data_IF_142160464051
#
_entry.id   IF_142160464051
#
_cell.length_a   1.000
_cell.length_b   1.000
_cell.length_c   1.000
_cell.angle_alpha   90.00
_cell.angle_beta   90.00
_cell.angle_gamma   90.00
#
_symmetry.space_group_name_H-M   'P 1'
#
loop_
_entity.id
_entity.type
_entity.pdbx_description
1 polymer ?
#
# COMPACT_ATOMS: atom_id res chain seq x y z
N UNK A 1 13.37 1.07 -19.17
CA UNK A 1 13.12 2.62 -18.64
C UNK A 1 11.61 2.65 -19.49
N UNK A 2 12.16 3.56 -20.69
CA UNK A 2 11.20 3.79 -21.85
C UNK A 2 9.88 3.36 -21.94
N UNK A 3 9.90 1.63 -22.25
CA UNK A 3 8.27 1.51 -22.14
C UNK A 3 7.35 1.62 -21.12
N UNK A 4 8.09 1.94 -20.00
CA UNK A 4 7.45 1.82 -18.89
C UNK A 4 7.11 3.13 -18.41
N UNK A 5 7.93 4.36 -18.73
CA UNK A 5 7.58 5.91 -18.80
C UNK A 5 6.54 5.84 -19.61
N UNK A 6 6.66 5.43 -21.05
CA UNK A 6 5.31 5.27 -21.88
C UNK A 6 3.96 5.33 -21.83
N UNK A 7 4.34 3.72 -20.96
CA UNK A 7 3.02 3.88 -20.40
C UNK A 7 2.55 4.24 -19.04
N UNK A 8 3.11 5.19 -18.57
CA UNK A 8 2.92 6.13 -17.08
C UNK A 8 2.07 7.03 -18.68
N UNK A 9 2.85 7.34 -19.28
CA UNK A 9 2.16 8.37 -19.86
C UNK A 9 0.94 8.40 -20.81
N UNK A 10 0.71 6.89 -20.78
CA UNK A 10 -0.32 6.63 -21.99
C UNK A 10 -1.91 6.77 -20.58
N UNK A 11 -1.39 6.48 -19.29
CA UNK A 11 -2.23 6.01 -17.89
C UNK A 11 -3.17 7.63 -17.84
N UNK A 12 -1.55 8.45 -17.85
CA UNK A 12 -1.76 10.05 -17.62
C UNK A 12 -2.81 10.82 -18.50
N UNK A 13 -2.25 10.41 -19.97
CA UNK A 13 -3.28 10.91 -21.09
C UNK A 13 -4.58 10.38 -20.79
N UNK A 14 -4.77 9.34 -20.89
CA UNK A 14 -5.96 8.76 -21.21
C UNK A 14 -7.22 9.09 -20.23
N UNK A 15 -6.57 9.23 -18.45
CA UNK A 15 -7.06 10.15 -17.65
C UNK A 15 -7.50 11.48 -18.04
N UNK A 16 -6.61 12.50 -18.46
CA UNK A 16 -6.85 13.87 -18.50
C UNK A 16 -7.67 13.69 -19.88
N UNK A 17 -7.88 13.00 -20.86
CA UNK A 17 -8.54 12.82 -22.48
C UNK A 17 -10.15 12.70 -22.02
N UNK A 18 -10.36 12.09 -20.71
CA UNK A 18 -11.25 11.89 -19.89
C UNK A 18 -12.23 12.47 -19.09
N UNK A 19 -10.94 13.69 -19.31
CA UNK A 19 -11.69 15.31 -18.52
C UNK A 19 -11.58 15.33 -17.07
N UNK A 20 -11.00 14.13 -16.44
CA UNK A 20 -10.14 14.14 -15.12
C UNK A 20 -8.99 14.68 -14.46
N UNK A 21 -8.79 15.62 -13.57
CA UNK A 21 -7.72 16.30 -13.16
C UNK A 21 -6.51 15.83 -12.17
N UNK A 22 -7.30 14.85 -11.41
CA UNK A 22 -6.80 14.22 -9.75
C UNK A 22 -6.74 12.72 -10.57
N UNK A 23 -5.59 12.21 -10.33
CA UNK A 23 -4.99 10.30 -10.35
C UNK A 23 -4.83 10.28 -8.61
N UNK A 24 -5.91 8.91 -9.17
CA UNK A 24 -5.55 8.25 -7.68
C UNK A 24 -5.15 6.94 -7.71
N UNK A 25 -4.00 6.31 -7.04
CA UNK A 25 -4.06 5.06 -7.09
C UNK A 25 -4.07 3.75 -5.72
N UNK A 26 -4.90 2.63 -5.72
CA UNK A 26 -5.12 1.98 -4.79
C UNK A 26 -3.59 1.59 -4.74
N UNK A 27 -2.56 1.16 -5.33
CA UNK A 27 -1.37 0.42 -5.11
C UNK A 27 -0.12 0.75 -4.91
N UNK A 28 0.60 0.78 -4.13
CA UNK A 28 1.49 1.45 -3.66
C UNK A 28 2.76 1.38 -4.71
N UNK A 29 2.73 -0.02 -4.94
CA UNK A 29 3.85 0.06 -6.21
C UNK A 29 3.73 0.81 -7.64
N UNK A 30 2.09 0.70 -8.03
CA UNK A 30 1.95 1.83 -9.02
C UNK A 30 1.68 2.69 -8.26
N UNK A 31 1.63 3.91 -7.15
CA UNK A 31 1.53 4.51 -6.70
C UNK A 31 3.04 5.41 -6.75
N UNK A 32 4.24 4.72 -6.54
CA UNK A 32 5.44 4.79 -6.84
C UNK A 32 5.65 5.16 -8.00
N UNK A 33 5.86 4.03 -8.98
CA UNK A 33 5.79 4.35 -10.40
C UNK A 33 5.81 5.09 -11.18
N UNK A 34 4.52 5.96 -10.57
CA UNK A 34 3.93 7.10 -10.94
C UNK A 34 4.82 8.47 -10.43
N UNK A 35 4.97 8.58 -9.09
CA UNK A 35 6.04 9.43 -8.15
C UNK A 35 7.16 9.66 -9.32
N UNK A 36 7.73 8.41 -9.36
CA UNK A 36 8.87 8.04 -10.05
C UNK A 36 9.31 8.74 -11.82
N UNK A 37 8.29 8.31 -11.97
CA UNK A 37 7.89 9.20 -13.36
C UNK A 37 7.75 9.87 -13.23
N UNK A 38 7.45 11.53 -12.85
CA UNK A 38 7.07 12.31 -12.43
C UNK A 38 8.45 13.22 -12.45
N UNK A 39 9.03 12.74 -11.06
CA UNK A 39 10.26 13.22 -10.60
C UNK A 39 11.19 12.85 -11.64
N UNK A 40 11.33 11.84 -12.44
CA UNK A 40 12.40 11.76 -13.51
C UNK A 40 12.17 12.79 -14.75
N UNK A 41 11.08 12.73 -14.77
CA UNK A 41 10.41 14.25 -16.17
C UNK A 41 10.71 15.65 -15.41
N UNK A 42 10.71 15.60 -13.81
CA UNK A 42 10.90 16.95 -13.57
C UNK A 42 12.68 17.35 -13.36
N UNK A 43 13.30 16.40 -13.50
CA UNK A 43 14.40 16.42 -13.20
C UNK A 43 15.40 16.38 -14.24
N UNK A 44 14.95 15.55 -15.40
CA UNK A 44 15.62 15.38 -16.90
C UNK A 44 14.26 15.38 -17.84
N UNK A 45 13.96 16.26 -18.17
CA UNK A 45 12.99 17.53 -19.41
C UNK A 45 13.09 16.07 -20.69
N UNK A 46 14.06 15.45 -21.38
CA UNK A 46 14.53 14.71 -22.15
C UNK A 46 13.73 14.05 -21.90
N UNK A 47 13.66 13.16 -21.13
CA UNK A 47 13.39 11.93 -20.83
C UNK A 47 11.67 12.07 -20.86
N UNK A 48 11.04 13.19 -20.45
CA UNK A 48 9.67 13.55 -21.00
C UNK A 48 9.48 13.88 -22.03
N UNK A 49 10.38 14.42 -22.52
CA UNK A 49 10.00 14.30 -24.48
C UNK A 49 10.38 12.94 -25.17
N UNK A 50 11.01 12.07 -24.83
CA UNK A 50 10.66 10.58 -25.51
C UNK A 50 9.66 10.11 -24.79
N UNK A 51 9.79 10.11 -23.71
CA UNK A 51 7.89 9.73 -23.19
C UNK A 51 6.92 10.24 -24.10
N UNK A 52 6.45 11.22 -24.44
CA UNK A 52 5.76 12.34 -25.04
C UNK A 52 6.21 11.62 -27.03
N UNK A 53 6.77 11.32 -27.33
CA UNK A 53 7.47 11.13 -28.51
C UNK A 53 6.92 9.67 -29.11
N UNK A 54 6.92 8.72 -27.94
CA UNK A 54 7.05 7.57 -28.01
C UNK A 54 5.29 7.18 -28.01
N UNK A 55 4.57 7.37 -27.04
CA UNK A 55 3.69 7.90 -26.78
C UNK A 55 3.00 7.97 -28.37
N UNK A 56 3.22 9.08 -28.93
CA UNK A 56 2.26 10.09 -29.56
C UNK A 56 2.55 8.60 -31.02
N UNK A 57 3.63 8.09 -31.69
CA UNK A 57 4.30 7.03 -32.37
C UNK A 57 3.35 5.70 -32.13
N UNK A 58 3.64 5.42 -30.70
CA UNK A 58 2.22 4.09 -30.48
C UNK A 58 0.74 4.44 -30.60
N UNK A 59 0.56 5.51 -30.13
CA UNK A 59 -0.97 5.71 -29.93
C UNK A 59 -1.69 7.20 -30.70
N UNK A 60 -1.01 7.34 -31.29
CA UNK A 60 -1.53 8.96 -31.56
C UNK A 60 -2.18 10.23 -30.54
N UNK A 61 -1.76 9.66 -29.53
CA UNK A 61 -2.20 10.78 -28.46
C UNK A 61 -1.00 11.76 -28.16
N UNK A 62 -1.95 12.83 -27.82
CA UNK A 62 -0.94 13.61 -26.76
C UNK A 62 -0.61 13.56 -25.01
N UNK A 63 0.42 13.34 -24.31
CA UNK A 63 0.88 13.55 -23.42
C UNK A 63 0.36 14.50 -22.67
N UNK A 64 0.16 14.30 -21.72
CA UNK A 64 -1.02 15.35 -20.77
C UNK A 64 -0.40 14.51 -19.05
N UNK A 65 -0.26 15.78 -18.35
CA UNK A 65 -0.03 15.26 -17.08
C UNK A 65 -0.99 15.63 -16.12
N UNK A 66 -1.01 14.82 -14.55
CA UNK A 66 -2.33 15.28 -14.30
C UNK A 66 -1.82 16.20 -13.45
N UNK A 67 -2.80 17.31 -12.67
CA UNK A 67 -2.54 18.40 -11.74
C UNK A 67 -2.20 17.58 -10.77
N UNK A 68 -2.87 16.31 -10.19
CA UNK A 68 -2.62 16.20 -9.41
C UNK A 68 -2.44 14.63 -8.68
N UNK A 69 -1.50 13.88 -8.05
CA UNK A 69 -1.21 12.44 -7.97
C UNK A 69 -1.41 12.15 -6.26
N UNK A 70 -2.23 11.16 -6.01
CA UNK A 70 -2.84 10.56 -5.17
C UNK A 70 -2.74 9.11 -4.47
N UNK A 71 -2.04 8.38 -3.41
CA UNK A 71 -2.59 7.40 -3.59
C UNK A 71 -3.97 7.31 -2.59
N UNK A 72 -4.58 7.00 -2.85
CA UNK A 72 -6.11 6.65 -2.36
C UNK A 72 -6.48 6.49 -0.81
N UNK A 73 -5.35 6.09 -0.02
CA UNK A 73 -4.97 5.99 1.04
C UNK A 73 -5.12 7.40 1.79
N UNK A 74 -4.37 8.42 1.13
CA UNK A 74 -4.56 9.54 1.67
C UNK A 74 -5.77 10.67 1.34
N UNK A 75 -6.63 10.01 -0.08
CA UNK A 75 -7.90 10.86 0.20
C UNK A 75 -8.99 10.41 1.28
N UNK A 76 -8.83 9.20 1.31
CA UNK A 76 -9.47 8.32 2.47
C UNK A 76 -9.15 9.08 3.92
N UNK A 77 -8.11 8.73 3.99
CA UNK A 77 -7.10 9.71 5.57
C UNK A 77 -7.68 11.32 5.39
N UNK A 78 -7.89 11.87 4.32
CA UNK A 78 -8.23 13.67 4.57
C UNK A 78 -9.84 13.11 4.59
N UNK A 79 -10.73 12.15 4.50
CA UNK A 79 -11.99 12.33 4.51
C UNK A 79 -12.63 11.29 5.47
N UNK A 80 -11.64 10.96 6.73
CA UNK A 80 -11.59 9.90 7.67
C UNK A 80 -12.38 10.23 8.39
N UNK A 81 -12.55 11.44 9.21
CA UNK A 81 -13.75 11.83 10.01
C UNK A 81 -15.75 11.94 9.62
N UNK A 82 -15.52 12.14 8.23
CA UNK A 82 -16.62 12.49 7.57
C UNK A 82 -17.32 10.87 7.37
N UNK A 83 -15.96 10.12 6.85
CA UNK A 83 -17.02 8.98 6.60
C UNK A 83 -16.66 7.77 8.22
N UNK A 84 -16.43 8.13 8.95
CA UNK A 84 -16.36 7.47 10.68
C UNK A 84 -17.74 7.88 11.25
N UNK A 85 -17.79 8.77 10.55
CA UNK A 85 -19.15 9.37 11.18
C UNK A 85 -20.54 8.84 10.43
N UNK A 86 -20.56 8.38 9.30
CA UNK A 86 -21.64 7.81 8.54
C UNK A 86 -21.30 6.30 8.02
N UNK A 87 -20.62 5.95 9.15
CA UNK A 87 -19.82 4.58 9.15
C UNK A 87 -21.27 3.96 9.79
N UNK A 88 -21.44 2.55 9.40
CA UNK A 88 -22.95 1.91 9.82
C UNK A 88 -22.53 1.15 11.05
N UNK A 89 -21.20 0.48 10.89
CA UNK A 89 -20.07 -0.28 11.81
C UNK A 89 -19.15 0.76 12.08
N UNK A 90 -18.76 0.55 13.86
CA UNK A 90 -17.19 0.75 13.98
C UNK A 90 -16.46 -0.14 14.39
N UNK A 91 -15.34 0.34 14.46
CA UNK A 91 -14.09 -0.63 14.88
C UNK A 91 -14.38 -1.63 16.08
N UNK A 92 -15.52 -1.96 16.60
CA UNK A 92 -15.62 -2.05 18.46
C UNK A 92 -16.78 -3.73 17.81
N UNK A 93 -15.64 -4.25 19.02
CA UNK A 93 -16.12 -5.84 18.99
C UNK A 93 -17.65 -5.97 19.80
N UNK A 94 -18.58 -6.25 18.91
CA UNK A 94 -19.75 -6.73 19.25
C UNK A 94 -20.30 -6.94 20.50
N UNK A 95 -19.40 -7.85 20.86
CA UNK A 95 -19.87 -8.74 22.14
C UNK A 95 -19.13 -7.86 23.35
N UNK A 96 -18.20 -7.56 23.37
CA UNK A 96 -17.66 -7.06 24.55
C UNK A 96 -17.21 -5.63 24.65
N UNK A 97 -17.63 -4.75 23.87
CA UNK A 97 -18.03 -3.71 23.39
C UNK A 97 -16.08 -2.86 23.53
N UNK A 98 -15.22 -3.14 23.44
CA UNK A 98 -14.01 -2.67 23.93
C UNK A 98 -13.38 -2.65 22.05
N UNK A 99 -12.42 -1.56 21.75
CA UNK A 99 -11.84 -1.44 20.61
C UNK A 99 -11.42 -2.89 19.88
N UNK A 100 -11.52 -2.76 18.57
CA UNK A 100 -10.66 -3.60 18.24
C UNK A 100 -9.47 -3.56 17.62
N UNK A 101 -8.04 -4.01 18.02
CA UNK A 101 -6.79 -3.59 18.10
C UNK A 101 -6.35 -3.72 16.24
N UNK A 102 -6.01 -3.15 15.60
CA UNK A 102 -5.62 -3.14 14.66
C UNK A 102 -4.12 -2.71 14.55
N UNK A 103 -3.13 -3.40 13.56
CA UNK A 103 -2.06 -3.16 13.21
C UNK A 103 -1.75 -2.90 11.80
N UNK A 104 -0.69 -1.54 11.62
CA UNK A 104 -0.80 -0.97 10.34
C UNK A 104 0.45 -1.79 9.30
N UNK A 105 0.35 -2.04 8.55
CA UNK A 105 1.34 -2.32 7.38
C UNK A 105 1.50 -1.06 6.07
N UNK A 106 1.81 -0.11 6.51
CA UNK A 106 2.36 0.47 5.23
C UNK A 106 3.41 0.18 4.22
N UNK A 107 3.22 0.27 2.87
CA UNK A 107 3.61 -0.47 1.98
C UNK A 107 5.07 0.60 1.79
N UNK A 108 6.08 0.30 1.21
CA UNK A 108 7.80 0.63 1.21
C UNK A 108 7.57 1.82 0.30
N UNK A 109 6.89 1.46 -0.99
CA UNK A 109 6.85 2.76 -1.92
C UNK A 109 6.24 3.81 -1.35
N UNK A 110 5.74 3.67 -0.14
CA UNK A 110 4.54 5.00 0.19
C UNK A 110 5.71 5.78 1.04
N UNK A 111 6.14 5.17 2.11
CA UNK A 111 6.78 5.41 3.33
C UNK A 111 8.52 5.95 3.07
N UNK A 112 9.16 4.85 2.26
CA UNK A 112 10.56 4.24 2.13
C UNK A 112 11.35 5.17 0.55
N UNK A 113 10.62 5.24 -0.17
CA UNK A 113 11.20 5.76 -1.11
C UNK A 113 10.52 6.75 -1.89
N UNK A 114 9.51 7.47 -1.63
CA UNK A 114 8.56 8.25 -2.02
C UNK A 114 7.83 9.49 -0.42
N UNK A 115 9.00 9.67 0.23
CA UNK A 115 8.20 10.28 1.82
C UNK A 115 7.84 11.27 1.53
N UNK A 116 7.97 11.94 0.61
CA UNK A 116 7.18 13.52 0.30
C UNK A 116 5.95 13.39 -0.43
N UNK A 117 5.32 12.32 -0.74
CA UNK A 117 4.37 12.05 -1.22
C UNK A 117 3.09 11.51 -0.72
N UNK A 118 3.33 11.19 0.82
CA UNK A 118 2.51 10.45 1.98
C UNK A 118 2.53 11.50 3.15
N UNK A 119 1.30 11.03 3.68
CA UNK A 119 0.83 11.36 4.96
C UNK A 119 1.63 10.85 6.10
N UNK A 120 2.03 11.74 7.12
CA UNK A 120 3.02 11.87 7.82
C UNK A 120 4.29 10.84 7.85
N UNK A 121 4.67 11.68 6.35
CA UNK A 121 6.08 11.40 5.68
C UNK A 121 6.63 9.61 6.30
N UNK A 122 8.40 9.73 6.06
CA UNK A 122 9.13 8.22 5.87
C UNK A 122 8.70 7.64 7.13
N UNK A 123 9.43 8.33 8.43
CA UNK A 123 9.96 8.15 9.39
C UNK A 123 8.42 7.26 10.44
N UNK A 124 7.74 8.36 10.23
CA UNK A 124 6.29 8.29 11.12
C UNK A 124 4.68 8.21 10.55
N UNK A 125 4.79 7.50 8.96
CA UNK A 125 3.66 7.47 8.47
C UNK A 125 2.57 6.90 9.21
N UNK A 126 1.45 8.32 9.51
CA UNK A 126 0.21 7.84 9.92
C UNK A 126 -1.42 7.00 9.71
N UNK A 127 -1.17 7.47 8.02
CA UNK A 127 -2.13 7.41 7.51
C UNK A 127 -3.16 6.38 7.86
N UNK A 128 -3.20 4.82 8.04
CA UNK A 128 -3.39 3.73 8.27
C UNK A 128 -3.37 3.79 9.67
N UNK A 129 -2.80 4.33 10.99
CA UNK A 129 -3.07 4.65 12.28
C UNK A 129 -4.19 5.56 12.48
N UNK A 130 -4.11 6.48 11.80
CA UNK A 130 -5.81 7.78 11.96
C UNK A 130 -6.62 7.08 11.95
N UNK A 131 -6.40 6.27 10.43
CA UNK A 131 -7.66 5.78 10.04
C UNK A 131 -8.33 4.69 11.12
N UNK A 132 -7.79 3.94 11.69
CA UNK A 132 -8.55 2.97 12.71
C UNK A 132 -8.71 3.84 13.85
N UNK A 133 -8.04 4.83 14.62
CA UNK A 133 -8.60 5.62 15.26
C UNK A 133 -10.03 6.68 15.23
N UNK A 134 -9.88 6.88 13.78
CA UNK A 134 -11.16 7.22 13.70
C UNK A 134 -12.30 6.60 13.60
N UNK A 135 -11.84 5.57 13.33
CA UNK A 135 -13.09 4.15 13.24
C UNK A 135 -13.51 4.21 15.05
N UNK A 136 -12.52 4.41 15.83
CA UNK A 136 -12.95 3.77 16.97
C UNK A 136 -12.21 2.47 17.54
N UNK A 137 -10.98 2.26 16.56
CA UNK A 137 -10.39 0.82 16.69
C UNK A 137 -9.07 1.62 17.86
N UNK A 138 -8.41 0.23 17.82
CA UNK A 138 -6.73 0.77 19.18
C UNK A 138 -5.52 0.29 17.86
N UNK A 139 -4.75 1.34 17.59
CA UNK A 139 -3.62 0.84 17.14
C UNK A 139 -2.37 0.19 17.95
N UNK A 140 -2.33 -0.71 17.28
CA UNK A 140 -1.34 -1.06 17.87
C UNK A 140 0.32 -1.08 17.75
N UNK A 141 1.06 -1.03 18.56
CA UNK A 141 2.44 -0.59 17.78
C UNK A 141 3.49 -1.97 18.18
N UNK A 142 4.04 -2.26 17.25
CA UNK A 142 5.08 -3.62 17.14
C UNK A 142 6.38 -3.36 16.74
N UNK A 143 7.34 -4.05 17.08
CA UNK A 143 9.03 -3.51 17.08
C UNK A 143 9.06 -3.86 15.31
N UNK A 144 8.70 -4.45 14.29
CA UNK A 144 9.09 -4.60 12.83
C UNK A 144 7.51 -4.34 12.09
N UNK A 145 6.60 -3.34 12.54
CA UNK A 145 5.86 -2.36 11.97
C UNK A 145 6.07 -2.20 10.51
N UNK A 146 7.75 -1.71 10.61
CA UNK A 146 8.33 -1.30 9.16
C UNK A 146 8.83 -2.10 8.39
N UNK A 147 8.98 -3.75 8.80
CA UNK A 147 9.39 -4.57 8.17
C UNK A 147 8.36 -4.94 6.83
N UNK A 148 9.46 -5.55 5.74
CA UNK A 148 9.07 -5.73 4.52
C UNK A 148 7.92 -7.04 5.07
N UNK A 149 6.63 -6.93 3.83
CA UNK A 149 5.75 -8.05 3.67
C UNK A 149 6.74 -8.87 2.70
N UNK A 150 7.45 -9.42 2.40
CA UNK A 150 8.22 -9.97 1.21
C UNK A 150 7.69 -9.85 0.18
N UNK A 151 6.57 -8.88 -0.38
CA UNK A 151 6.10 -9.20 -1.93
C UNK A 151 6.61 -8.60 -2.82
N UNK A 152 8.18 -8.19 -2.44
CA UNK A 152 8.82 -7.30 -3.77
C UNK A 152 10.19 -8.98 -3.86
N UNK A 153 10.24 -9.33 -2.97
CA UNK A 153 11.35 -10.43 -3.51
C UNK A 153 10.79 -11.49 -4.38
N UNK A 154 8.94 -11.73 -4.37
CA UNK A 154 8.30 -12.53 -5.31
C UNK A 154 9.14 -12.23 -7.02
N UNK A 155 8.75 -10.72 -6.78
CA UNK A 155 8.85 -10.29 -8.03
C UNK A 155 10.31 -10.20 -8.93
N UNK A 156 11.40 -10.36 -8.21
CA UNK A 156 12.42 -9.87 -8.29
C UNK A 156 13.29 -11.25 -8.44
N UNK A 157 12.77 -12.14 -7.35
CA UNK A 157 13.53 -13.52 -7.11
C UNK A 157 12.81 -14.59 -8.18
N UNK A 158 13.33 -15.53 -8.97
CA UNK A 158 12.63 -16.48 -9.44
C UNK A 158 12.31 -17.63 -8.48
N UNK A 159 11.19 -18.47 -8.56
CA UNK A 159 10.74 -19.35 -7.97
C UNK A 159 10.85 -19.38 -6.77
N UNK A 160 12.70 -19.75 -7.28
CA UNK A 160 13.61 -20.33 -6.08
C UNK A 160 13.78 -19.87 -4.92
N UNK A 161 13.24 -18.22 -4.79
CA UNK A 161 13.11 -17.33 -3.16
C UNK A 161 12.39 -17.39 -2.74
N UNK A 162 11.23 -18.05 -3.27
CA UNK A 162 10.19 -17.93 -1.80
C UNK A 162 10.23 -18.07 -0.97
N UNK A 163 11.61 -18.73 -0.08
CA UNK A 163 11.95 -18.53 1.29
C UNK A 163 12.03 -17.18 1.57
N UNK A 164 12.69 -16.56 1.34
CA UNK A 164 12.93 -15.31 1.24
C UNK A 164 11.65 -14.03 1.54
N UNK A 165 10.65 -14.51 0.80
CA UNK A 165 9.26 -13.68 1.02
C UNK A 165 8.79 -14.37 2.38
N UNK A 166 8.31 -15.47 2.65
CA UNK A 166 7.84 -15.93 3.75
C UNK A 166 8.64 -15.91 5.08
N UNK A 167 9.85 -15.81 4.89
CA UNK A 167 10.58 -14.78 6.36
C UNK A 167 10.61 -14.03 6.21
N UNK A 168 10.13 -13.31 5.71
CA UNK A 168 10.06 -11.75 5.55
C UNK A 168 8.63 -11.47 6.70
N UNK A 169 7.53 -12.58 5.99
CA UNK A 169 6.38 -11.97 6.26
C UNK A 169 6.49 -12.94 7.74
N UNK A 170 6.70 -14.10 8.07
CA UNK A 170 7.22 -14.95 9.47
C UNK A 170 7.98 -13.71 10.25
N UNK A 171 8.65 -13.07 10.17
CA UNK A 171 9.42 -12.60 10.86
C UNK A 171 8.43 -11.02 11.85
N UNK A 172 7.34 -10.59 10.58
CA UNK A 172 6.99 -10.06 10.74
C UNK A 172 5.34 -10.51 11.93
N UNK A 173 4.98 -11.27 11.26
CA UNK A 173 4.00 -12.14 12.42
C UNK A 173 4.68 -12.56 13.53
N UNK A 174 5.68 -12.87 13.66
CA UNK A 174 6.50 -13.47 14.88
C UNK A 174 6.50 -12.28 16.09
N UNK A 175 6.89 -10.45 15.38
CA UNK A 175 7.07 -9.63 16.35
C UNK A 175 5.66 -9.10 16.54
N UNK A 176 4.43 -8.52 15.82
CA UNK A 176 2.80 -8.90 16.14
C UNK A 176 2.15 -9.42 17.01
N UNK A 177 2.36 -11.27 17.10
CA UNK A 177 1.58 -12.05 17.43
C UNK A 177 1.67 -11.81 19.17
N UNK A 178 2.55 -11.00 20.12
CA UNK A 178 3.10 -10.92 21.04
C UNK A 178 1.93 -10.15 21.81
N UNK A 179 1.31 -9.47 20.71
CA UNK A 179 0.43 -7.90 20.98
C UNK A 179 -1.09 -8.14 20.69
N UNK A 180 -0.98 -9.37 19.98
CA UNK A 180 -2.75 -10.06 20.03
C UNK A 180 -3.42 -8.66 18.59
N UNK A 181 -3.12 -9.16 17.78
CA UNK A 181 -3.78 -8.10 16.79
C UNK A 181 -5.38 -8.80 16.51
N UNK A 182 -6.62 -8.12 16.52
CA UNK A 182 -7.51 -8.99 15.97
C UNK A 182 -7.46 -8.49 14.06
N UNK A 183 -6.81 -7.60 13.66
CA UNK A 183 -6.97 -7.75 12.35
C UNK A 183 -5.38 -6.66 12.33
N UNK A 184 -4.66 -6.84 10.43
CA UNK A 184 -4.16 -6.16 9.57
C UNK A 184 -4.54 -5.05 8.86
N UNK A 185 -4.20 -3.82 8.87
CA UNK A 185 -4.59 -2.99 7.57
C UNK A 185 -3.33 -2.93 6.89
N UNK A 186 -3.56 -2.58 5.67
CA UNK A 186 -2.66 -2.26 4.74
C UNK A 186 -2.48 -1.44 3.49
N UNK A 187 -2.03 -0.68 3.05
CA UNK A 187 -2.49 0.45 1.47
C UNK A 187 -1.51 -0.16 0.14
N UNK A 188 -1.75 -1.89 0.37
CA UNK A 188 -0.89 -2.31 -1.22
C UNK A 188 -1.65 -3.13 -1.13
N UNK A 189 -3.24 -3.48 -2.17
CA UNK A 189 -2.89 -5.01 -2.37
C UNK A 189 -2.18 -6.33 -2.53
N UNK A 190 -1.16 -5.98 -2.70
CA UNK A 190 0.37 -6.75 -3.19
C UNK A 190 0.85 -7.10 -1.69
N UNK A 191 0.83 -6.47 -0.81
CA UNK A 191 1.18 -6.78 0.50
C UNK A 191 0.07 -7.57 1.69
N UNK A 192 -1.39 -6.75 1.15
CA UNK A 192 -2.49 -7.29 2.06
C UNK A 192 -2.09 -8.36 1.46
N UNK A 193 -2.48 -9.30 -0.51
CA UNK A 193 -2.37 -10.34 -0.20
C UNK A 193 -1.16 -11.22 0.29
N UNK A 194 0.10 -10.83 -0.16
CA UNK A 194 1.03 -11.61 0.99
C UNK A 194 1.46 -11.47 2.08
N UNK A 195 0.49 -11.15 3.19
CA UNK A 195 0.24 -11.11 4.73
C UNK A 195 -0.99 -12.18 4.86
N UNK A 196 -1.63 -11.96 4.14
CA UNK A 196 -3.01 -12.93 4.02
C UNK A 196 -2.45 -14.62 3.41
N UNK A 197 -1.66 -14.89 2.44
CA UNK A 197 -1.72 -15.95 2.11
C UNK A 197 -0.24 -16.56 2.77
N UNK A 198 0.76 -15.87 3.24
CA UNK A 198 1.88 -16.11 4.00
C UNK A 198 1.69 -16.71 5.13
N UNK A 199 0.19 -16.29 5.69
CA UNK A 199 -0.29 -17.36 7.35
C UNK A 199 -0.37 -18.56 7.18
N UNK A 200 -1.45 -19.09 5.92
CA UNK A 200 -1.41 -20.18 5.55
C UNK A 200 -0.42 -21.11 5.09
N UNK A 201 0.75 -20.89 4.52
CA UNK A 201 1.86 -21.19 4.20
C UNK A 201 2.56 -21.21 5.04
N UNK A 202 2.88 -20.62 5.92
CA UNK A 202 3.84 -20.76 7.54
C UNK A 202 2.84 -21.39 8.13
N UNK A 203 1.67 -21.74 8.84
CA UNK A 203 0.85 -22.46 9.43
C UNK A 203 0.85 -23.81 8.85
N UNK A 204 0.72 -24.60 7.52
CA UNK A 204 1.36 -25.79 6.68
C UNK A 204 2.72 -26.10 7.49
N UNK A 205 3.63 -25.29 7.45
CA UNK A 205 4.96 -25.84 7.38
C UNK A 205 5.14 -25.97 9.29
N UNK A 206 4.63 -24.89 9.92
CA UNK A 206 4.87 -24.90 11.55
C UNK A 206 3.91 -25.63 12.18
N UNK A 207 2.49 -25.65 11.91
CA UNK A 207 1.36 -26.49 12.66
C UNK A 207 1.19 -25.12 13.54
N UNK A 208 0.48 -24.08 13.44
CA UNK A 208 0.64 -22.41 13.84
C UNK A 208 -0.01 -21.54 13.26
N UNK A 209 -0.81 -21.30 13.38
CA UNK A 209 -1.06 -19.48 13.24
C UNK A 209 -0.78 -18.51 14.19
N UNK A 210 -0.75 -17.35 14.04
CA UNK A 210 -0.22 -16.24 14.52
C UNK A 210 -1.41 -15.68 15.54
N UNK A 211 -2.25 -15.68 14.81
CA UNK A 211 -3.90 -14.81 15.06
C UNK A 211 -4.08 -15.66 16.58
N UNK A 212 -5.43 -14.95 17.16
CA UNK A 212 -6.41 -15.27 18.54
C UNK A 212 -6.47 -16.59 18.01
N UNK A 213 -7.23 -17.50 18.92
CA UNK A 213 -7.53 -18.74 18.67
C UNK A 213 -7.27 -19.90 17.67
N UNK A 214 -5.81 -20.16 17.24
CA UNK A 214 -5.56 -20.37 16.26
C UNK A 214 -5.72 -20.33 15.56
N UNK A 215 -6.50 -18.79 14.62
CA UNK A 215 -6.78 -18.83 13.17
C UNK A 215 -5.66 -17.82 12.74
N UNK A 216 -5.98 -17.34 11.40
CA UNK A 216 -5.12 -16.22 11.06
C UNK A 216 -5.44 -14.75 11.41
N UNK A 217 -4.68 -14.05 11.43
CA UNK A 217 -5.25 -13.09 11.31
C UNK A 217 -5.92 -12.05 10.30
N UNK A 218 -7.16 -11.50 10.12
CA UNK A 218 -7.37 -10.69 8.97
C UNK A 218 -6.54 -9.84 8.50
N UNK A 219 -6.44 -10.04 6.91
CA UNK A 219 -5.91 -8.73 6.13
C UNK A 219 -6.77 -7.50 5.46
N UNK A 220 -6.69 -6.43 5.82
CA UNK A 220 -7.96 -5.36 5.23
C UNK A 220 -6.88 -4.84 3.95
N UNK A 221 -7.66 -4.35 3.19
CA UNK A 221 -7.13 -3.48 2.34
C UNK A 221 -7.99 -2.14 1.76
#
# INVERSE_FOLDING_TARGET
>A
LETIMTVVARQFSLMTEAGYENFTSSCITSFGIYCEALELWHDFPEQEEKAREYLYKATGREFRKPKNLAHTSDVIFHHREQIASQAKYRLIDAETGRPLRGVEHIGCHYAKIFPKAGVGGSEFPYVLAGMIESWGGEVVDYPERRHCCGFGFRNYLVMANRGYSVANSKKKFESMAPYKPDFIVANCPGCAMFLDRWQYTISEMEGTFYGQQGRGIPVLT
#
